data_IF_988463897211
#
_entry.id   IF_988463897211
#
_cell.length_a   1.000
_cell.length_b   1.000
_cell.length_c   1.000
_cell.angle_alpha   90.00
_cell.angle_beta   90.00
_cell.angle_gamma   90.00
#
_symmetry.space_group_name_H-M   'P 1'
#
loop_
_entity.id
_entity.type
_entity.pdbx_description
1 polymer ?
#
# COMPACT_ATOMS: atom_id res chain seq x y z
N UNK A 1 17.30 3.72 37.44
CA UNK A 1 17.34 4.70 36.44
C UNK A 1 15.81 4.89 36.20
N UNK A 2 15.08 6.20 36.28
CA UNK A 2 14.29 6.82 36.00
C UNK A 2 13.79 6.37 34.40
N UNK A 3 12.35 5.80 34.17
CA UNK A 3 12.28 5.56 32.96
C UNK A 3 11.95 6.64 32.72
N UNK A 4 12.56 7.37 31.58
CA UNK A 4 11.72 8.71 30.37
C UNK A 4 10.35 8.35 30.17
N UNK A 5 9.71 9.58 30.55
CA UNK A 5 7.75 9.17 30.35
C UNK A 5 7.82 9.19 28.78
N UNK A 6 7.34 7.99 28.71
CA UNK A 6 7.24 7.62 27.39
C UNK A 6 6.01 8.48 26.13
N UNK A 7 6.65 8.97 25.19
CA UNK A 7 5.63 10.00 24.36
C UNK A 7 5.55 9.44 23.19
N UNK A 8 4.20 9.22 23.28
CA UNK A 8 3.28 8.71 21.33
C UNK A 8 3.50 9.15 20.57
N UNK A 9 3.59 9.03 19.53
CA UNK A 9 3.98 9.45 18.47
C UNK A 9 2.88 10.23 18.23
N UNK A 10 2.99 11.34 17.22
CA UNK A 10 1.98 12.62 17.21
C UNK A 10 2.29 12.65 15.87
N UNK A 11 1.03 12.54 15.15
CA UNK A 11 0.80 13.08 13.41
C UNK A 11 -0.23 14.22 13.67
N UNK A 12 0.46 14.81 12.83
CA UNK A 12 0.02 16.19 12.35
C UNK A 12 -1.69 15.91 11.94
N UNK A 13 -2.75 16.50 12.57
CA UNK A 13 -4.15 16.60 11.87
C UNK A 13 -4.29 16.37 9.96
N UNK A 14 -3.41 17.17 9.59
CA UNK A 14 -3.61 16.64 8.06
C UNK A 14 -2.71 15.72 7.22
N UNK A 15 -1.61 15.47 8.02
CA UNK A 15 -0.87 14.24 7.77
C UNK A 15 -1.84 12.71 8.06
N UNK A 16 -2.73 12.94 8.72
CA UNK A 16 -3.50 11.43 9.06
C UNK A 16 -4.77 11.63 8.23
N UNK A 17 -5.28 12.87 8.10
CA UNK A 17 -6.38 13.02 6.99
C UNK A 17 -5.74 12.42 5.28
N UNK A 18 -4.45 12.63 5.25
CA UNK A 18 -3.81 12.07 3.71
C UNK A 18 -3.40 11.06 3.58
N UNK A 19 -2.61 9.97 4.63
CA UNK A 19 -2.75 8.72 4.91
C UNK A 19 -4.36 8.20 4.46
N UNK A 20 -5.34 8.81 5.46
CA UNK A 20 -6.79 7.91 5.33
C UNK A 20 -7.13 8.09 3.99
N UNK A 21 -6.59 9.26 3.48
CA UNK A 21 -7.11 9.00 1.57
C UNK A 21 -6.21 8.68 1.17
N UNK A 22 -5.03 8.49 0.85
CA UNK A 22 -4.21 7.91 0.23
C UNK A 22 -4.52 5.72 0.23
N UNK A 23 -5.23 5.86 1.81
CA UNK A 23 -5.47 3.99 1.99
C UNK A 23 -7.18 3.97 0.99
N UNK A 24 -7.69 5.31 1.06
CA UNK A 24 -9.16 4.92 0.48
C UNK A 24 -8.82 4.64 -1.30
N UNK A 25 -8.07 5.57 -1.36
CA UNK A 25 -7.73 5.34 -2.92
C UNK A 25 -6.82 3.90 -3.39
N UNK A 26 -6.33 4.22 -2.44
CA UNK A 26 -5.57 2.29 -2.47
C UNK A 26 -6.21 1.11 -2.71
N UNK A 27 -7.02 0.94 -1.74
CA UNK A 27 -8.08 0.60 -1.12
C UNK A 27 -9.29 -0.11 -2.51
N UNK A 28 -9.75 1.03 -3.04
CA UNK A 28 -10.92 1.34 -4.39
C UNK A 28 -10.13 0.90 -5.28
N UNK A 29 -8.98 1.38 -5.75
CA UNK A 29 -8.39 1.16 -7.01
C UNK A 29 -7.78 -0.09 -6.92
N UNK A 30 -7.30 -0.78 -5.55
CA UNK A 30 -7.17 -2.51 -5.83
C UNK A 30 -7.69 -3.39 -5.30
N UNK A 31 -9.26 -3.05 -4.85
CA UNK A 31 -10.54 -3.75 -4.80
C UNK A 31 -11.13 -3.62 -6.46
N UNK A 32 -11.28 -2.22 -7.35
CA UNK A 32 -11.74 -2.71 -8.34
C UNK A 32 -10.44 -3.82 -9.37
N UNK A 33 -9.55 -3.51 -9.49
CA UNK A 33 -8.58 -4.50 -9.92
C UNK A 33 -9.11 -5.63 -9.70
N UNK A 34 -9.49 -6.38 -8.31
CA UNK A 34 -9.88 -7.88 -8.39
C UNK A 34 -10.83 -8.26 -8.91
N UNK A 35 -11.76 -6.93 -8.87
CA UNK A 35 -13.20 -7.30 -9.36
C UNK A 35 -13.61 -7.38 -10.66
N UNK A 36 -12.84 -6.72 -11.58
CA UNK A 36 -12.47 -6.68 -12.73
C UNK A 36 -11.45 -7.01 -13.74
N UNK A 37 -10.98 -7.88 -12.65
CA UNK A 37 -9.36 -8.67 -13.76
C UNK A 37 -8.96 -7.68 -14.05
N UNK A 38 -8.61 -6.60 -14.31
CA UNK A 38 -8.15 -5.45 -14.95
C UNK A 38 -8.01 -4.36 -14.14
N UNK A 39 -6.56 -3.87 -14.37
CA UNK A 39 -6.17 -2.57 -13.97
C UNK A 39 -5.59 -1.73 -14.81
N UNK A 40 -5.68 -0.54 -15.05
CA UNK A 40 -5.67 0.39 -16.42
C UNK A 40 -4.99 1.95 -15.50
N UNK A 41 -3.51 1.99 -15.79
CA UNK A 41 -2.51 3.21 -15.27
C UNK A 41 -2.62 4.00 -16.56
N UNK A 42 -3.60 5.31 -16.39
CA UNK A 42 -3.57 6.11 -17.40
C UNK A 42 -3.16 7.69 -16.80
N UNK A 43 -2.09 7.93 -17.69
CA UNK A 43 -1.77 9.73 -16.74
C UNK A 43 -2.22 10.86 -18.26
N UNK A 44 -2.71 11.76 -17.93
CA UNK A 44 -3.53 12.81 -18.98
C UNK A 44 -4.00 12.36 -19.98
N UNK A 45 -5.05 11.14 -20.07
CA UNK A 45 -5.72 10.84 -20.67
C UNK A 45 -4.66 9.28 -22.00
N UNK A 46 -3.32 9.14 -21.39
CA UNK A 46 -2.35 7.84 -22.63
C UNK A 46 -2.18 6.75 -21.27
N UNK A 47 -2.65 6.18 -21.88
CA UNK A 47 -2.92 4.55 -21.05
C UNK A 47 -0.89 4.34 -21.00
N UNK A 48 -0.23 4.32 -19.79
CA UNK A 48 0.76 4.10 -19.78
C UNK A 48 0.90 2.33 -19.39
N UNK A 49 -0.15 1.79 -18.48
CA UNK A 49 0.32 0.29 -18.31
C UNK A 49 -1.05 -0.34 -18.10
N UNK A 50 -1.46 -1.82 -19.13
CA UNK A 50 -2.47 -1.93 -18.41
C UNK A 50 -2.09 -3.30 -18.26
N UNK A 51 -2.85 -4.05 -17.22
CA UNK A 51 -2.52 -5.74 -16.36
C UNK A 51 -3.51 -6.09 -16.69
N UNK A 52 -3.88 -6.95 -16.90
CA UNK A 52 -4.96 -8.23 -17.02
C UNK A 52 -4.76 -9.30 -16.03
N UNK A 53 -5.37 -10.45 -15.98
CA UNK A 53 -5.25 -11.50 -15.03
C UNK A 53 -4.45 -11.62 -14.21
N UNK A 54 -3.75 -12.56 -13.76
CA UNK A 54 -2.99 -12.63 -12.81
C UNK A 54 -1.83 -11.52 -12.52
N UNK A 55 -1.74 -10.59 -13.78
CA UNK A 55 -0.75 -9.77 -13.05
C UNK A 55 -1.87 -8.56 -12.65
N UNK A 56 -2.66 -8.04 -12.65
CA UNK A 56 -3.27 -7.21 -12.26
C UNK A 56 -4.15 -7.62 -11.00
N UNK A 57 -4.39 -9.05 -10.59
CA UNK A 57 -4.21 -9.84 -8.99
C UNK A 57 -2.93 -8.99 -8.33
N UNK A 58 -1.74 -9.33 -8.85
CA UNK A 58 -0.68 -8.96 -8.29
C UNK A 58 -0.19 -7.68 -7.77
N UNK A 59 -1.06 -6.59 -8.67
CA UNK A 59 -0.71 -4.97 -8.36
C UNK A 59 -1.74 -5.00 -7.67
N UNK A 60 -3.00 -5.72 -7.55
CA UNK A 60 -4.13 -5.51 -6.68
C UNK A 60 -3.81 -5.56 -5.03
N UNK A 61 -3.05 -6.75 -5.32
CA UNK A 61 -2.52 -6.97 -3.87
C UNK A 61 -1.66 -5.93 -3.68
N UNK A 62 -0.91 -5.62 -4.07
CA UNK A 62 0.26 -5.00 -3.78
C UNK A 62 -0.97 -3.23 -3.47
N UNK A 63 -1.36 -2.96 -3.88
CA UNK A 63 -2.43 -1.88 -3.50
C UNK A 63 -2.91 -1.44 -1.79
N UNK A 64 -3.54 -2.64 -2.15
CA UNK A 64 -4.14 -3.30 -0.74
C UNK A 64 -2.75 -3.01 0.64
N UNK A 65 -1.70 -3.52 0.26
CA UNK A 65 -0.86 -3.79 1.19
C UNK A 65 -0.37 -2.53 1.37
N UNK A 66 -0.25 -1.45 -0.01
CA UNK A 66 0.12 -0.26 1.00
C UNK A 66 -1.11 0.45 1.47
N UNK A 67 -2.31 0.35 1.09
CA UNK A 67 -3.20 1.22 2.25
C UNK A 67 -3.21 0.18 3.28
N UNK A 68 -2.85 -0.86 3.83
CA UNK A 68 -2.38 -1.14 5.27
C UNK A 68 -1.39 -0.44 5.84
N UNK A 69 -0.42 -0.16 5.10
CA UNK A 69 1.07 0.51 5.72
C UNK A 69 0.54 2.40 6.20
N UNK A 70 -0.33 3.16 5.06
CA UNK A 70 -0.75 4.59 5.78
C UNK A 70 -2.10 4.26 6.49
N UNK A 71 -2.78 2.84 7.26
CA UNK A 71 -3.39 3.13 7.93
C UNK A 71 -2.71 2.47 9.23
N UNK A 72 -1.85 2.33 9.28
CA UNK A 72 -0.95 1.74 10.42
C UNK A 72 -0.44 2.81 10.98
N UNK A 73 -0.03 4.02 10.04
CA UNK A 73 0.92 5.26 10.67
C UNK A 73 -0.77 5.92 11.44
N UNK A 74 -1.63 5.67 11.00
CA UNK A 74 -2.62 6.53 11.83
C UNK A 74 -3.65 5.79 12.97
N UNK A 75 -2.77 4.63 12.80
CA UNK A 75 -3.45 3.83 13.83
C UNK A 75 -2.32 3.94 15.61
N UNK A 76 -0.91 3.88 14.59
CA UNK A 76 0.21 3.62 15.43
C UNK A 76 0.00 5.38 16.25
N UNK A 77 -0.69 6.46 15.91
CA UNK A 77 -0.73 7.69 16.47
C UNK A 77 -1.88 7.46 17.39
N UNK A 78 -2.98 7.10 17.24
CA UNK A 78 -3.83 6.94 18.27
C UNK A 78 -3.73 5.62 19.40
N UNK A 79 -2.55 5.23 19.14
CA UNK A 79 -2.25 3.85 20.25
C UNK A 79 -1.24 4.33 21.38
N UNK A 80 -1.95 4.20 22.10
CA UNK A 80 -0.96 5.16 23.46
C UNK A 80 -0.23 3.98 24.22
N UNK A 81 -0.23 3.25 23.39
CA UNK A 81 0.95 2.14 24.57
C UNK A 81 2.59 2.13 23.91
N UNK A 82 3.50 1.87 24.25
CA UNK A 82 4.83 1.53 24.15
C UNK A 82 5.37 0.40 23.12
N UNK A 83 4.56 0.60 21.87
CA UNK A 83 4.36 -0.36 20.56
C UNK A 83 4.86 0.10 19.59
N UNK A 84 5.35 1.01 19.41
CA UNK A 84 6.08 1.72 18.24
C UNK A 84 6.88 0.94 17.30
N UNK A 85 7.85 -0.02 17.52
CA UNK A 85 8.39 -1.12 17.25
C UNK A 85 7.96 -1.82 16.36
N UNK A 86 6.59 -2.30 16.67
CA UNK A 86 5.72 -3.28 16.07
C UNK A 86 5.15 -2.84 14.64
N UNK A 87 4.83 -1.48 15.21
CA UNK A 87 4.01 -0.64 13.89
C UNK A 87 5.19 -0.36 12.81
N UNK A 88 6.41 0.00 13.59
CA UNK A 88 7.53 0.67 11.97
C UNK A 88 7.92 -1.00 11.59
N UNK A 89 8.05 -2.29 12.57
CA UNK A 89 8.02 -2.88 11.55
C UNK A 89 7.57 -4.29 10.93
N UNK A 90 6.41 -3.56 11.03
CA UNK A 90 4.83 -3.94 10.23
C UNK A 90 5.07 -3.46 9.21
N UNK A 91 5.00 -1.79 9.12
CA UNK A 91 5.47 -1.00 7.98
C UNK A 91 6.35 -1.42 6.77
N UNK A 92 7.44 -2.17 7.65
CA UNK A 92 9.05 -2.03 6.79
C UNK A 92 8.40 -3.29 5.88
N UNK A 93 8.09 -4.80 6.74
CA UNK A 93 7.66 -5.62 5.80
C UNK A 93 6.38 -5.84 4.64
N UNK A 94 5.17 -4.99 5.46
CA UNK A 94 4.38 -4.45 4.62
C UNK A 94 5.05 -3.63 2.94
N UNK A 95 5.73 -2.77 3.24
CA UNK A 95 6.44 -1.74 2.02
C UNK A 95 7.42 -2.54 1.00
N UNK A 96 7.92 -4.10 2.03
CA UNK A 96 9.17 -4.48 0.78
C UNK A 96 8.25 -5.38 0.48
N UNK A 97 7.17 -6.33 0.99
CA UNK A 97 6.27 -7.54 0.71
C UNK A 97 5.70 -6.76 -0.66
N UNK A 98 5.03 -5.11 -0.37
CA UNK A 98 3.98 -4.22 -1.55
C UNK A 98 5.02 -3.79 -2.68
N UNK A 99 6.26 -3.93 -2.39
CA UNK A 99 6.88 -3.44 -3.71
C UNK A 99 7.37 -4.77 -4.66
N UNK A 100 7.81 -6.22 -3.59
CA UNK A 100 8.01 -7.41 -4.39
C UNK A 100 6.83 -7.73 -5.22
N UNK A 101 5.22 -7.13 -4.79
CA UNK A 101 4.20 -7.42 -5.52
C UNK A 101 3.99 -7.10 -6.94
N UNK A 102 4.47 -5.32 -6.62
CA UNK A 102 4.58 -4.35 -7.80
C UNK A 102 5.54 -5.10 -8.93
N UNK A 103 6.89 -5.86 -8.66
CA UNK A 103 7.74 -6.10 -9.27
C UNK A 103 7.33 -7.48 -9.74
N UNK A 104 6.64 -8.80 -9.03
CA UNK A 104 6.14 -9.86 -9.78
C UNK A 104 5.05 -9.31 -10.60
N UNK A 105 4.35 -8.47 -10.39
CA UNK A 105 3.18 -8.13 -11.36
C UNK A 105 3.45 -7.59 -12.84
N UNK A 106 5.03 -6.57 -12.52
CA UNK A 106 5.24 -6.37 -13.82
C UNK A 106 6.06 -7.28 -14.70
N UNK A 107 6.85 -7.88 -13.86
CA UNK A 107 7.74 -9.19 -14.55
C UNK A 107 6.64 -10.15 -15.08
N UNK A 108 5.22 -10.26 -14.48
CA UNK A 108 4.26 -11.23 -15.28
C UNK A 108 3.72 -10.88 -16.37
N UNK A 109 3.52 -9.32 -16.39
CA UNK A 109 2.82 -8.76 -17.55
C UNK A 109 3.91 -8.90 -18.40
N UNK A 110 5.21 -8.54 -18.28
CA UNK A 110 6.15 -8.20 -19.59
C UNK A 110 6.53 -9.85 -20.13
N UNK A 111 6.35 -10.94 -19.02
CA UNK A 111 6.75 -12.23 -19.42
C UNK A 111 5.08 -12.47 -20.36
N UNK A 112 4.25 -13.06 -19.93
CA UNK A 112 2.97 -12.50 -20.83
C UNK A 112 3.01 -12.05 -22.13
N UNK A 113 3.15 -10.76 -21.97
CA UNK A 113 3.47 -9.65 -22.78
C UNK A 113 4.30 -10.63 -24.38
N UNK A 114 5.52 -11.32 -23.92
CA UNK A 114 6.42 -11.88 -24.99
C UNK A 114 6.12 -13.02 -25.13
N UNK A 115 5.57 -13.80 -24.81
CA UNK A 115 4.80 -14.97 -25.05
C UNK A 115 3.72 -15.22 -25.97
N UNK A 116 3.07 -14.08 -26.10
CA UNK A 116 2.10 -13.60 -27.28
C UNK A 116 2.51 -13.54 -28.11
#
# INVERSE_FOLDING_TARGET
MPRSAHQPNRLSSGERSWNLFLAFILTTYGVAGLVTHTLKFSQRGRLLVFLEGGSAWLMSLALLVGACVFVSWVIDHYDTRNNEIYYRIFRWIATYLGWALVASSLILHLYVGFTK
#
